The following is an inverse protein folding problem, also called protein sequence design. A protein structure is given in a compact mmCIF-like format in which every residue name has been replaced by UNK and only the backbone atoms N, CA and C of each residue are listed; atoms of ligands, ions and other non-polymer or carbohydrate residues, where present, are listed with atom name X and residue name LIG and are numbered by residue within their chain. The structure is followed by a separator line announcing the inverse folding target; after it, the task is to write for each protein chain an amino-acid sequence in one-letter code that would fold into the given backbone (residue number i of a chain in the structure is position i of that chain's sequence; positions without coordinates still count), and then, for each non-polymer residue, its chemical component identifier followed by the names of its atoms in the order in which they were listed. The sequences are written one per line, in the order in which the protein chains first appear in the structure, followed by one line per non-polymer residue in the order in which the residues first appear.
data_IF_392396760087
#
_entry.id   IF_392396760087
#
_cell.length_a   1.000
_cell.length_b   1.000
_cell.length_c   1.000
_cell.angle_alpha   90.00
_cell.angle_beta   90.00
_cell.angle_gamma   90.00
#
_symmetry.space_group_name_H-M   'P 1'
#
loop_
_entity.id
_entity.type
_entity.pdbx_description
1 polymer ?
#
# COMPACT_ATOMS: atom_id res chain seq x y z
N UNK A 1 48.07 16.56 -13.10
CA UNK A 1 47.66 15.36 -12.32
C UNK A 1 47.17 15.56 -10.38
N UNK A 2 47.50 16.54 -10.20
CA UNK A 2 46.59 17.29 -8.73
C UNK A 2 45.64 17.29 -8.30
N UNK A 3 44.47 17.47 -9.64
CA UNK A 3 43.24 17.71 -9.34
C UNK A 3 42.27 16.43 -9.75
N UNK A 4 42.80 15.53 -9.82
CA UNK A 4 41.50 14.29 -9.94
C UNK A 4 41.82 13.24 -8.23
N UNK A 5 42.73 13.58 -7.94
CA UNK A 5 43.08 12.76 -6.37
C UNK A 5 42.40 13.75 -5.05
N UNK A 6 42.07 14.78 -5.20
CA UNK A 6 40.84 15.75 -4.68
C UNK A 6 39.30 15.61 -4.33
N UNK A 7 39.45 15.30 -5.86
CA UNK A 7 37.91 15.21 -6.61
C UNK A 7 37.61 13.39 -5.88
N UNK A 8 38.51 12.80 -5.93
CA UNK A 8 38.32 11.01 -4.93
C UNK A 8 38.03 11.54 -4.33
N UNK A 9 39.15 11.55 -3.39
CA UNK A 9 38.82 12.45 -1.86
C UNK A 9 37.86 12.50 -1.46
N UNK A 10 37.35 13.74 -1.89
CA UNK A 10 36.02 14.42 -1.74
C UNK A 10 34.51 13.58 -1.87
N UNK A 11 34.78 12.75 -2.96
CA UNK A 11 33.90 11.77 -3.14
C UNK A 11 33.55 10.71 -2.31
N UNK A 12 34.89 9.56 -1.97
CA UNK A 12 35.00 8.72 -0.65
C UNK A 12 34.15 9.70 0.45
N UNK A 13 34.77 10.94 1.06
CA UNK A 13 33.51 11.36 2.04
C UNK A 13 32.64 11.31 2.47
N UNK A 14 32.27 12.10 1.23
CA UNK A 14 30.57 12.50 1.09
C UNK A 14 30.16 10.86 0.97
N UNK A 15 30.58 9.72 0.59
CA UNK A 15 30.09 8.21 0.49
C UNK A 15 30.20 7.86 1.65
N UNK A 16 30.97 8.10 2.06
CA UNK A 16 31.17 7.35 3.69
C UNK A 16 30.39 8.23 4.64
N UNK A 17 29.46 9.52 4.82
CA UNK A 17 29.02 10.26 5.37
C UNK A 17 27.50 9.68 5.08
N UNK A 18 27.36 9.72 3.63
CA UNK A 18 25.88 9.07 3.63
C UNK A 18 25.97 7.93 3.92
N UNK A 19 26.58 6.41 4.05
CA UNK A 19 26.56 5.36 4.39
C UNK A 19 26.61 5.31 5.93
N UNK A 20 27.33 6.43 6.73
CA UNK A 20 26.83 6.38 8.01
C UNK A 20 25.78 6.90 8.28
N UNK A 21 25.30 7.99 7.79
CA UNK A 21 23.89 8.52 8.08
C UNK A 21 22.86 7.40 7.59
N UNK A 22 22.91 6.36 6.96
CA UNK A 22 22.19 5.42 6.21
C UNK A 22 21.98 4.13 7.55
N UNK A 23 23.02 3.98 8.10
CA UNK A 23 23.35 2.84 8.86
C UNK A 23 22.70 3.87 10.09
N UNK A 24 22.77 4.59 10.65
CA UNK A 24 22.22 5.41 11.74
C UNK A 24 20.66 5.20 12.00
N UNK A 25 19.97 5.69 10.64
CA UNK A 25 18.43 5.57 10.45
C UNK A 25 18.34 4.86 10.07
N UNK A 26 18.76 3.34 10.15
CA UNK A 26 18.45 2.30 9.65
C UNK A 26 18.41 1.72 11.52
N UNK A 27 19.34 1.79 12.09
CA UNK A 27 19.39 1.35 13.60
C UNK A 27 18.37 2.32 14.20
N UNK A 28 17.85 3.87 14.39
CA UNK A 28 17.09 4.02 14.76
C UNK A 28 15.94 3.57 14.39
N UNK A 29 15.34 3.39 13.12
CA UNK A 29 14.54 2.41 12.41
C UNK A 29 14.31 1.04 13.65
N UNK A 30 14.89 0.51 13.50
CA UNK A 30 15.28 -0.70 14.12
C UNK A 30 14.19 -0.68 15.74
N UNK A 31 14.27 0.71 16.34
CA UNK A 31 14.06 0.89 17.74
C UNK A 31 12.94 1.43 17.96
N UNK A 32 11.71 1.59 16.85
CA UNK A 32 10.28 1.81 16.82
C UNK A 32 9.83 0.44 17.53
N UNK A 33 9.02 0.74 18.18
CA UNK A 33 8.36 -0.10 19.17
C UNK A 33 7.39 -1.28 18.54
N UNK A 34 6.88 -1.28 17.12
CA UNK A 34 5.96 -1.64 16.77
C UNK A 34 6.92 -2.28 14.79
N UNK A 35 7.95 -2.17 15.10
CA UNK A 35 9.19 -2.65 13.92
C UNK A 35 9.12 -3.88 13.67
N UNK A 36 8.99 -4.57 14.69
CA UNK A 36 9.28 -6.21 14.18
C UNK A 36 7.85 -6.77 14.29
N UNK A 37 6.88 -6.25 15.35
CA UNK A 37 5.32 -6.40 14.66
C UNK A 37 4.83 -5.82 13.11
N UNK A 38 5.40 -4.68 12.69
CA UNK A 38 5.38 -4.32 11.20
C UNK A 38 5.91 -5.30 10.09
N UNK A 39 7.29 -5.73 10.48
CA UNK A 39 7.69 -6.81 9.62
C UNK A 39 7.25 -8.07 9.45
N UNK A 40 7.00 -8.51 10.93
CA UNK A 40 5.85 -10.16 10.41
C UNK A 40 4.22 -9.62 10.15
N UNK A 41 3.57 -8.52 10.38
CA UNK A 41 2.57 -8.16 9.59
C UNK A 41 2.48 -7.89 7.91
N UNK A 42 3.55 -7.77 7.49
CA UNK A 42 4.00 -7.52 6.03
C UNK A 42 4.21 -8.68 5.54
N UNK A 43 4.77 -10.03 5.92
CA UNK A 43 5.18 -10.75 5.59
C UNK A 43 3.95 -12.03 5.70
N UNK A 44 2.68 -11.58 6.54
CA UNK A 44 1.87 -12.29 6.46
C UNK A 44 0.42 -11.70 4.87
N UNK A 45 0.85 -9.89 4.91
CA UNK A 45 0.23 -9.64 4.58
C UNK A 45 0.45 -10.18 2.61
N UNK A 46 1.74 -10.04 2.35
CA UNK A 46 2.37 -10.60 1.42
C UNK A 46 1.92 -12.24 0.83
N UNK A 47 2.18 -13.11 2.13
CA UNK A 47 2.01 -14.31 1.64
C UNK A 47 0.00 -14.68 1.18
N UNK A 48 -0.29 -13.58 1.95
CA UNK A 48 -1.79 -13.90 1.73
C UNK A 48 -2.80 -13.28 0.21
N UNK A 49 -1.62 -12.14 -0.33
CA UNK A 49 -1.82 -11.67 -1.45
C UNK A 49 -1.08 -12.35 -2.76
N UNK A 50 -0.19 -13.50 -2.08
CA UNK A 50 0.73 -14.35 -3.16
C UNK A 50 -0.42 -15.32 -3.62
N UNK A 51 -1.05 -15.96 -1.97
CA UNK A 51 -1.97 -16.52 -2.26
C UNK A 51 -3.55 -16.50 -3.50
N UNK A 52 -3.86 -15.47 -3.29
CA UNK A 52 -5.02 -14.98 -3.79
C UNK A 52 -4.72 -14.18 -5.37
N UNK A 53 -3.59 -14.07 -5.72
CA UNK A 53 -2.49 -13.48 -7.17
C UNK A 53 -1.56 -13.97 -7.48
N UNK A 54 -1.20 -15.04 -7.20
CA UNK A 54 0.21 -15.78 -7.36
C UNK A 54 0.93 -15.12 -9.21
N UNK A 55 0.02 -14.72 -10.38
CA UNK A 55 0.65 -14.54 -11.26
C UNK A 55 1.18 -13.14 -11.55
N UNK A 56 1.26 -12.32 -10.31
CA UNK A 56 1.36 -11.03 -9.86
C UNK A 56 2.80 -10.36 -10.82
N UNK A 57 2.88 -10.14 -11.60
CA UNK A 57 4.41 -9.95 -11.76
C UNK A 57 4.96 -8.69 -11.89
N UNK A 58 4.16 -7.46 -11.92
CA UNK A 58 4.30 -5.78 -11.25
C UNK A 58 3.98 -5.42 -10.08
N UNK A 59 5.39 -5.09 -9.49
CA UNK A 59 4.46 -4.95 -8.30
C UNK A 59 4.70 -3.66 -7.54
N UNK A 60 3.40 -2.84 -8.58
CA UNK A 60 3.29 -1.29 -8.06
C UNK A 60 2.17 -1.08 -7.02
N UNK A 61 2.85 -0.51 -5.77
CA UNK A 61 1.59 -0.49 -4.53
C UNK A 61 1.09 1.12 -4.48
N UNK A 62 -0.28 1.64 -3.82
CA UNK A 62 -0.47 2.55 -3.18
C UNK A 62 -0.48 2.54 -1.68
N UNK A 63 -0.07 3.35 -1.31
CA UNK A 63 -0.51 3.69 0.56
C UNK A 63 -1.30 4.74 0.43
N UNK A 64 -2.45 4.65 0.54
CA UNK A 64 -3.21 5.89 1.45
C UNK A 64 -3.19 6.23 2.68
N UNK A 65 -2.95 7.27 3.34
CA UNK A 65 -2.75 7.32 4.84
C UNK A 65 -0.99 6.75 5.28
N UNK A 66 -0.50 7.23 4.62
CA UNK A 66 0.76 6.19 4.65
C UNK A 66 1.89 7.06 6.29
N UNK A 67 1.39 8.24 6.68
CA UNK A 67 1.69 8.72 7.33
C UNK A 67 3.25 9.09 7.30
N UNK A 68 3.83 10.16 8.50
CA UNK A 68 4.96 10.85 8.40
C UNK A 68 6.06 9.56 8.64
N UNK A 69 5.72 8.46 8.95
CA UNK A 69 6.33 7.05 8.93
C UNK A 69 5.67 5.83 8.60
N UNK A 70 6.68 5.84 6.79
CA UNK A 70 5.61 4.99 5.76
C UNK A 70 6.02 3.49 6.11
N UNK A 71 5.67 3.01 7.56
CA UNK A 71 6.77 1.73 7.44
C UNK A 71 6.14 0.67 6.98
N UNK A 72 4.90 0.33 6.50
CA UNK A 72 4.44 -0.58 5.36
C UNK A 72 5.28 -0.71 4.07
N UNK A 73 5.36 0.80 3.92
CA UNK A 73 6.12 0.35 2.11
C UNK A 73 7.52 0.36 2.13
N UNK A 74 8.08 0.83 3.38
CA UNK A 74 9.78 0.41 4.03
C UNK A 74 9.46 -1.59 3.87
N UNK A 75 8.87 -1.68 4.53
CA UNK A 75 9.15 -3.26 5.24
C UNK A 75 8.71 -4.23 3.91
N UNK A 76 7.34 -3.50 2.60
CA UNK A 76 7.61 -4.16 1.97
C UNK A 76 9.00 -4.03 0.94
N UNK A 77 9.46 -3.02 0.92
CA UNK A 77 10.60 -2.65 -0.44
C UNK A 77 11.25 -3.88 0.33
N UNK A 78 12.14 -3.63 1.50
CA UNK A 78 12.94 -4.69 2.51
C UNK A 78 12.71 -6.28 2.11
N UNK A 79 11.02 -6.74 2.11
CA UNK A 79 10.72 -7.89 2.07
C UNK A 79 11.14 -8.46 0.67
N UNK A 80 10.77 -7.52 -0.28
CA UNK A 80 10.92 -8.15 -1.81
C UNK A 80 12.16 -7.43 -2.09
N UNK A 81 13.19 -7.00 -1.89
CA UNK A 81 14.79 -7.18 -2.25
C UNK A 81 14.85 -7.00 -3.90
N UNK A 82 14.94 -5.53 -4.27
CA UNK A 82 15.24 -5.21 -5.41
C UNK A 82 14.54 -5.88 -6.71
N UNK A 83 13.31 -6.61 -6.63
CA UNK A 83 12.12 -6.61 -8.16
C UNK A 83 11.88 -5.32 -8.09
N UNK A 84 11.37 -4.92 -9.40
CA UNK A 84 10.78 -3.57 -9.53
C UNK A 84 9.75 -3.11 -8.52
N UNK A 85 10.37 -2.92 -7.43
CA UNK A 85 8.71 -2.48 -6.90
C UNK A 85 8.22 -0.72 -6.51
N UNK A 86 7.60 -0.50 -6.97
CA UNK A 86 7.02 1.19 -6.58
C UNK A 86 6.19 1.60 -5.76
N UNK A 87 6.51 2.22 -4.66
CA UNK A 87 5.89 2.19 -3.45
C UNK A 87 5.31 3.70 -3.68
N UNK A 88 4.04 4.07 -3.85
CA UNK A 88 3.71 5.32 -4.13
C UNK A 88 2.73 5.60 -2.64
N UNK A 89 3.33 7.03 -1.98
CA UNK A 89 2.92 7.01 -0.41
C UNK A 89 2.35 8.41 -0.30
N UNK A 90 0.63 8.07 -0.82
CA UNK A 90 -0.29 9.31 -0.25
C UNK A 90 -0.58 9.64 1.27
N UNK A 91 -0.51 11.10 1.37
CA UNK A 91 -1.28 11.53 3.04
C UNK A 91 -1.58 13.01 2.70
N UNK A 92 -2.66 13.28 3.44
CA UNK A 92 -3.38 14.37 3.23
C UNK A 92 -2.34 15.50 4.16
N UNK A 93 -1.38 15.13 5.25
CA UNK A 93 -0.89 15.73 5.62
C UNK A 93 0.56 16.39 5.14
N UNK A 94 0.76 17.84 4.44
CA UNK A 94 2.43 17.83 4.40
C UNK A 94 3.33 17.38 4.85
N UNK A 95 3.37 17.65 6.23
CA UNK A 95 4.45 17.65 7.07
C UNK A 95 5.08 16.36 7.34
N UNK A 96 3.37 15.34 7.30
CA UNK A 96 3.65 13.98 7.20
C UNK A 96 4.79 13.29 6.36
N UNK A 97 3.99 13.91 4.75
CA UNK A 97 4.86 13.52 3.77
C UNK A 97 5.86 14.17 3.68
N UNK A 98 6.58 15.43 4.37
CA UNK A 98 8.04 16.14 4.17
C UNK A 98 8.86 15.46 5.15
N UNK A 99 8.09 14.53 6.65
CA UNK A 99 8.69 14.04 7.31
C UNK A 99 9.26 12.32 6.66
N UNK A 100 8.32 11.76 6.30
CA UNK A 100 8.17 10.34 5.66
C UNK A 100 9.23 10.17 3.92
N UNK A 101 9.33 11.94 3.35
CA UNK A 101 10.40 11.94 2.83
C UNK A 101 11.99 11.77 2.94
N UNK A 102 12.21 12.94 4.16
CA UNK A 102 12.80 13.00 4.75
C UNK A 102 13.61 11.65 4.88
N UNK A 103 12.92 10.78 6.01
CA UNK A 103 13.69 9.74 6.80
C UNK A 103 13.68 8.78 5.75
N UNK A 104 13.19 8.83 4.40
CA UNK A 104 13.02 7.60 3.55
C UNK A 104 14.30 7.98 2.16
N UNK A 105 14.70 8.92 2.44
CA UNK A 105 16.04 10.05 1.77
C UNK A 105 17.30 9.43 2.49
N UNK A 106 16.80 9.42 3.98
CA UNK A 106 18.08 8.77 4.75
C UNK A 106 18.64 7.33 5.00
N UNK A 107 17.42 6.80 4.67
CA UNK A 107 17.39 5.36 4.50
C UNK A 107 17.82 4.95 3.15
N UNK A 108 17.96 5.82 2.18
CA UNK A 108 18.97 5.86 0.92
C UNK A 108 17.62 5.13 -0.20
N UNK A 109 16.13 5.26 -0.03
CA UNK A 109 15.39 4.90 -0.95
C UNK A 109 15.36 6.31 -1.69
N UNK A 110 15.13 5.80 -3.14
CA UNK A 110 14.98 6.76 -4.24
C UNK A 110 13.56 7.00 -4.87
N UNK A 111 13.40 8.36 -5.16
CA UNK A 111 11.73 8.71 -6.05
C UNK A 111 11.07 7.94 -6.92
N UNK A 112 12.17 7.01 -7.21
CA UNK A 112 11.24 6.27 -8.64
C UNK A 112 10.72 4.94 -7.69
N UNK A 113 11.72 4.78 -6.55
CA UNK A 113 11.17 3.47 -5.79
C UNK A 113 10.14 3.95 -4.81
N UNK A 114 10.27 4.93 -4.11
CA UNK A 114 9.59 5.72 -3.02
C UNK A 114 8.80 6.52 -3.31
N UNK A 115 8.02 7.02 -4.07
CA UNK A 115 7.22 8.17 -4.25
C UNK A 115 6.16 8.67 -3.03
N UNK A 116 6.12 10.12 -3.07
CA UNK A 116 5.40 10.56 -2.09
C UNK A 116 4.50 11.66 -2.75
N UNK A 117 3.46 11.86 -2.04
CA UNK A 117 2.10 12.70 -2.70
C UNK A 117 1.31 13.32 -1.87
N UNK A 118 1.06 14.87 -1.47
CA UNK A 118 0.35 15.60 -0.58
C UNK A 118 -1.06 15.52 -0.81
N UNK A 119 -1.91 14.84 -0.49
CA UNK A 119 -3.38 14.48 -1.47
C UNK A 119 -3.89 13.53 -0.37
N UNK A 120 -5.23 14.30 -0.59
CA UNK A 120 -6.90 13.49 0.06
C UNK A 120 -6.91 12.12 -0.70
N UNK A 121 -7.06 10.90 0.09
CA UNK A 121 -7.04 9.30 -0.57
C UNK A 121 -8.32 9.53 -1.60
N UNK A 122 -9.53 10.54 -1.54
CA UNK A 122 -9.83 11.22 -2.66
C UNK A 122 -9.81 11.57 -3.85
N UNK A 123 -8.64 11.95 -3.58
CA UNK A 123 -8.60 13.44 -4.82
C UNK A 123 -7.86 12.74 -6.27
N UNK A 124 -8.70 13.17 -6.75
CA UNK A 124 -8.54 12.52 -8.11
C UNK A 124 -6.92 12.96 -8.62
N UNK A 125 -6.35 13.57 -8.24
CA UNK A 125 -4.77 13.56 -8.82
C UNK A 125 -4.03 12.15 -8.50
N UNK A 126 -4.78 11.79 -8.14
CA UNK A 126 -4.24 10.31 -7.66
C UNK A 126 -4.55 9.11 -8.66
N UNK A 127 -3.68 8.65 -9.76
CA UNK A 127 -3.74 7.85 -10.34
C UNK A 127 -3.94 6.31 -10.10
N UNK A 128 -4.43 6.03 -9.84
CA UNK A 128 -5.61 5.09 -9.21
C UNK A 128 -5.22 3.74 -10.08
N UNK A 129 -5.27 3.69 -11.19
CA UNK A 129 -5.20 3.10 -12.43
C UNK A 129 -3.75 2.20 -12.41
N UNK A 130 -2.55 2.87 -12.43
CA UNK A 130 -1.62 2.42 -12.45
C UNK A 130 -1.02 1.45 -11.15
N UNK A 131 -1.73 1.12 -10.40
CA UNK A 131 -1.62 0.59 -9.17
C UNK A 131 -2.38 -0.79 -9.36
N UNK A 132 -1.49 -2.04 -9.12
CA UNK A 132 -2.38 -3.04 -8.97
C UNK A 132 -2.85 -3.59 -7.64
N UNK A 133 -1.96 -2.72 -6.53
CA UNK A 133 -2.12 -3.06 -5.17
C UNK A 133 -2.41 -1.52 -4.16
N UNK A 134 -3.88 -1.65 -3.55
CA UNK A 134 -3.63 -0.28 -3.19
C UNK A 134 -3.84 -0.88 -1.79
N UNK A 135 -2.97 -0.10 -0.73
CA UNK A 135 -3.17 -0.07 0.90
C UNK A 135 -4.39 1.24 1.27
N UNK A 136 -5.50 0.67 2.02
CA UNK A 136 -6.06 1.74 2.11
C UNK A 136 -5.72 1.78 4.10
N UNK A 137 -5.20 3.04 4.54
CA UNK A 137 -5.28 2.74 5.87
C UNK A 137 -6.23 3.05 6.75
N UNK A 138 -6.46 2.60 7.99
CA UNK A 138 -8.17 2.58 8.86
C UNK A 138 -8.07 3.65 9.35
N UNK A 139 -7.82 5.22 8.96
CA UNK A 139 -7.82 6.34 9.35
C UNK A 139 -8.07 7.25 8.24
N UNK A 140 -8.76 6.49 6.73
CA UNK A 140 -9.42 7.44 5.64
C UNK A 140 -10.85 7.65 6.33
N UNK A 141 -11.17 8.54 6.66
CA UNK A 141 -11.89 9.41 7.25
C UNK A 141 -12.88 8.76 8.73
N UNK A 142 -13.38 10.11 9.41
CA UNK A 142 -13.41 10.06 10.71
C UNK A 142 -15.11 9.55 11.24
N UNK A 143 -15.97 9.16 9.98
CA UNK A 143 -17.02 8.52 10.06
C UNK A 143 -17.25 7.08 9.51
N UNK A 144 -18.24 6.07 9.56
CA UNK A 144 -18.21 4.93 8.76
C UNK A 144 -18.71 5.25 6.99
N UNK A 145 -19.78 6.56 6.98
CA UNK A 145 -20.39 6.70 5.94
C UNK A 145 -19.38 7.06 5.05
N UNK A 146 -18.47 8.23 5.69
CA UNK A 146 -17.45 9.18 4.90
C UNK A 146 -16.26 8.23 4.28
N UNK A 147 -15.84 6.74 5.18
CA UNK A 147 -15.13 5.89 5.03
C UNK A 147 -15.68 5.17 3.76
N UNK A 148 -16.97 4.57 3.51
CA UNK A 148 -17.70 4.45 2.40
C UNK A 148 -17.62 5.04 1.18
N UNK A 149 -17.91 6.36 1.11
CA UNK A 149 -17.69 7.36 0.10
C UNK A 149 -16.58 7.25 -0.25
N UNK A 150 -15.45 7.43 0.66
CA UNK A 150 -13.93 7.72 -0.02
C UNK A 150 -13.65 6.10 -0.55
N UNK A 151 -14.00 5.14 0.19
CA UNK A 151 -13.93 3.74 -0.54
C UNK A 151 -14.26 3.37 -1.99
N UNK A 152 -15.08 4.16 -2.33
CA UNK A 152 -16.28 4.12 -2.87
C UNK A 152 -15.29 4.84 -4.27
N UNK A 153 -14.98 6.40 -4.09
CA UNK A 153 -14.67 6.75 -4.61
C UNK A 153 -12.69 6.33 -5.37
N UNK A 154 -12.18 5.77 -4.28
CA UNK A 154 -11.41 5.09 -4.56
C UNK A 154 -11.31 3.77 -5.60
N UNK A 155 -12.13 3.10 -5.31
CA UNK A 155 -12.38 1.77 -6.16
C UNK A 155 -12.78 2.34 -7.08
N UNK A 156 -13.18 3.33 -7.38
CA UNK A 156 -13.87 3.94 -9.29
C UNK A 156 -12.45 4.30 -9.98
N UNK A 157 -11.53 4.68 -9.38
CA UNK A 157 -10.17 5.20 -10.06
C UNK A 157 -9.56 3.89 -10.11
N UNK A 158 -10.03 2.91 -9.47
CA UNK A 158 -8.72 1.43 -9.47
C UNK A 158 -8.89 0.77 -10.70
N UNK A 159 -7.75 -0.41 -11.25
CA UNK A 159 -8.04 -1.10 -12.45
C UNK A 159 -8.62 -2.26 -12.23
N UNK A 160 -9.70 -2.91 -12.78
CA UNK A 160 -10.61 -3.94 -12.55
C UNK A 160 -9.54 -5.18 -12.31
N UNK A 161 -9.67 -6.26 -11.34
CA UNK A 161 -8.67 -6.86 -11.11
C UNK A 161 -7.68 -6.32 -10.16
N UNK A 162 -7.56 -5.28 -9.77
CA UNK A 162 -6.49 -4.98 -8.29
C UNK A 162 -6.80 -5.44 -7.34
N UNK A 163 -5.96 -5.47 -6.37
CA UNK A 163 -5.97 -5.62 -5.01
C UNK A 163 -6.45 -4.59 -3.84
N UNK A 164 -7.86 -4.91 -2.94
CA UNK A 164 -7.51 -3.29 -1.98
C UNK A 164 -7.27 -4.09 -0.92
N UNK A 165 -5.88 -4.01 -0.15
CA UNK A 165 -5.54 -4.70 1.03
C UNK A 165 -6.12 -3.22 2.22
N UNK A 166 -7.04 -3.72 3.33
CA UNK A 166 -7.15 -3.08 4.75
C UNK A 166 -7.04 -4.15 5.61
N UNK A 167 -6.08 -3.16 7.10
CA UNK A 167 -6.15 -3.53 7.92
C UNK A 167 -7.62 -3.36 9.02
N UNK A 168 -7.54 -4.18 9.56
CA UNK A 168 -8.77 -4.72 10.46
C UNK A 168 -8.43 -5.64 11.88
N UNK A 169 -9.01 -5.71 12.66
CA UNK A 169 -8.62 -6.50 13.91
C UNK A 169 -10.16 -7.10 13.95
N UNK A 170 -9.75 -8.19 15.23
CA UNK A 170 -10.89 -9.18 15.51
C UNK A 170 -10.56 -9.18 16.77
N UNK A 171 -11.53 -10.10 17.63
CA UNK A 171 -11.77 -10.52 19.49
C UNK A 171 -11.14 -9.48 19.62
N UNK A 172 -10.40 -9.69 21.02
CA UNK A 172 -10.28 -8.38 21.66
C UNK A 172 -9.53 -7.55 21.33
N UNK A 173 -8.61 -7.59 19.99
CA UNK A 173 -7.99 -6.60 19.18
C UNK A 173 -8.76 -5.72 18.70
N UNK A 174 -10.04 -5.55 18.61
CA UNK A 174 -10.59 -4.34 18.29
C UNK A 174 -11.52 -3.26 19.27
N UNK A 175 -10.15 -3.47 20.84
CA UNK A 175 -10.25 -2.29 21.52
C UNK A 175 -9.21 -1.20 21.37
N UNK A 176 -7.83 -2.24 20.20
CA UNK A 176 -7.09 -1.42 19.85
C UNK A 176 -7.12 -0.36 18.48
N UNK A 177 -7.61 -1.24 17.77
CA UNK A 177 -7.57 -1.06 16.34
C UNK A 177 -9.30 -1.20 15.53
N UNK A 178 -9.76 -0.20 14.65
CA UNK A 178 -11.23 -0.24 14.35
C UNK A 178 -11.25 -1.79 13.01
N UNK A 179 -12.53 -2.16 13.22
CA UNK A 179 -13.19 -3.22 12.68
C UNK A 179 -13.21 -2.94 11.35
N UNK A 180 -12.87 -3.64 9.74
CA UNK A 180 -13.09 -3.72 8.67
C UNK A 180 -14.42 -4.69 8.47
N UNK A 181 -15.69 -4.46 8.28
CA UNK A 181 -17.07 -5.33 8.01
C UNK A 181 -16.59 -5.50 6.71
N UNK A 182 -17.13 -7.25 6.80
CA UNK A 182 -16.78 -7.39 5.08
C UNK A 182 -18.32 -7.75 5.33
N UNK A 183 -19.09 -6.76 4.40
CA UNK A 183 -20.14 -6.82 4.08
C UNK A 183 -21.06 -6.38 2.52
N UNK A 184 -22.22 -6.61 2.16
CA UNK A 184 -22.75 -6.61 1.25
C UNK A 184 -22.40 -5.36 0.71
N UNK A 185 -22.07 -4.55 1.32
CA UNK A 185 -21.79 -2.85 0.99
C UNK A 185 -20.20 -2.47 0.36
N UNK A 186 -19.61 -3.77 0.44
CA UNK A 186 -18.23 -3.86 -0.55
C UNK A 186 -18.68 -4.24 -1.68
N UNK A 187 -19.29 -5.12 -1.88
CA UNK A 187 -20.18 -5.32 -3.14
C UNK A 187 -20.77 -4.52 -4.34
N UNK A 188 -21.71 -3.30 -3.49
CA UNK A 188 -22.46 -2.60 -4.24
C UNK A 188 -21.13 -1.31 -4.38
N UNK A 189 -20.42 -1.21 -4.16
CA UNK A 189 -19.17 0.00 -4.61
C UNK A 189 -17.93 -0.78 -5.50
N UNK A 190 -18.16 -2.50 -6.23
CA UNK A 190 -17.24 -3.23 -6.87
C UNK A 190 -16.23 -3.63 -6.28
N UNK A 191 -16.48 -3.55 -4.81
CA UNK A 191 -15.24 -5.02 -4.28
C UNK A 191 -15.72 -6.11 -3.86
N UNK A 192 -15.35 -7.21 -4.00
CA UNK A 192 -15.65 -8.83 -3.68
C UNK A 192 -13.99 -8.69 -2.69
N UNK A 193 -14.90 -9.21 -1.72
CA UNK A 193 -13.63 -10.15 -0.84
C UNK A 193 -12.72 -11.43 -1.12
N UNK A 194 -12.04 -11.88 -1.34
CA UNK A 194 -11.43 -12.92 -1.30
C UNK A 194 -10.83 -13.35 -0.46
N UNK A 195 -10.24 -12.41 0.67
CA UNK A 195 -9.18 -13.13 2.02
C UNK A 195 -9.48 -12.18 3.00
N UNK A 196 -9.78 -12.94 4.19
CA UNK A 196 -9.67 -12.80 5.55
C UNK A 196 -8.77 -13.36 6.77
N UNK A 197 -7.69 -12.57 6.86
CA UNK A 197 -6.85 -13.08 7.71
C UNK A 197 -6.17 -12.54 9.42
N UNK A 198 -6.38 -13.82 10.32
CA UNK A 198 -6.71 -13.29 11.73
C UNK A 198 -5.33 -13.84 12.27
N UNK A 199 -4.77 -12.78 12.56
CA UNK A 199 -3.50 -13.32 13.46
C UNK A 199 -3.85 -14.33 14.68
N UNK A 200 -3.52 -15.45 15.45
CA UNK A 200 -3.26 -15.71 16.80
C UNK A 200 -1.93 -15.46 17.57
N UNK A 201 -1.31 -14.50 17.00
CA UNK A 201 0.42 -14.10 17.61
C UNK A 201 0.41 -13.18 18.13
N UNK A 202 1.56 -12.26 18.11
CA UNK A 202 1.84 -10.83 18.36
C UNK A 202 1.53 -9.82 17.30
N UNK A 203 1.43 -10.32 16.63
CA UNK A 203 0.16 -9.15 15.30
C UNK A 203 -0.63 -8.60 15.93
N UNK A 204 -1.27 -7.42 15.45
CA UNK A 204 -2.33 -6.70 16.02
C UNK A 204 -3.71 -6.69 14.54
N UNK A 205 -2.84 -6.34 13.66
CA UNK A 205 -3.84 -6.35 12.49
C UNK A 205 -4.41 -7.78 11.95
N UNK A 206 -5.74 -7.71 11.74
CA UNK A 206 -6.18 -8.54 10.76
C UNK A 206 -5.66 -8.50 9.21
N UNK A 207 -5.55 -8.66 8.44
CA UNK A 207 -5.60 -8.03 7.11
C UNK A 207 -6.95 -8.69 6.47
N UNK A 208 -7.70 -8.03 5.29
CA UNK A 208 -8.38 -8.42 4.58
C UNK A 208 -8.02 -7.65 3.26
N UNK A 209 -8.47 -8.58 2.14
CA UNK A 209 -8.17 -8.50 1.18
C UNK A 209 -9.38 -8.64 0.07
N UNK A 210 -9.49 -7.53 -0.59
CA UNK A 210 -11.04 -7.60 -1.73
C UNK A 210 -10.22 -7.42 -3.23
N UNK A 211 -10.74 -7.99 -4.08
CA UNK A 211 -10.42 -7.52 -5.65
C UNK A 211 -11.59 -6.73 -6.29
N UNK A 212 -11.03 -5.53 -7.13
CA UNK A 212 -11.68 -4.46 -7.72
C UNK A 212 -12.16 -5.33 -8.96
N UNK A 213 -14.16 -5.92 -9.23
CA UNK A 213 -14.71 -6.05 -9.67
C UNK A 213 -14.32 -5.62 -11.36
N UNK A 214 -14.87 -6.37 -12.34
CA UNK A 214 -14.86 -5.53 -13.59
C UNK A 214 -16.25 -5.08 -13.50
N UNK A 215 -16.72 -3.78 -14.09
CA UNK A 215 -18.37 -3.05 -14.07
C UNK A 215 -18.48 -4.26 -15.26
N UNK A 216 -19.57 -4.73 -14.06
CA UNK A 216 -20.68 -6.07 -15.13
C UNK A 216 -21.14 -5.42 -16.54
N UNK A 217 -20.16 -6.13 -17.07
CA UNK A 217 -20.58 -5.70 -19.07
C UNK A 217 -22.14 -5.94 -18.82
N UNK A 218 -22.74 -5.17 -19.06
CA UNK A 218 -24.32 -5.51 -19.82
C UNK A 218 -23.84 -6.23 -21.44
N UNK A 219 -24.18 -7.37 -21.56
CA UNK A 219 -23.90 -8.27 -22.28
C UNK A 219 -24.80 -7.51 -23.85
N UNK A 220 -24.71 -7.76 -24.92
CA UNK A 220 -25.22 -6.86 -25.69
C UNK A 220 -26.98 -7.46 -25.47
N UNK A 221 -28.08 -7.62 -25.58
CA UNK A 221 -29.10 -8.00 -25.45
C UNK A 221 -29.43 -9.29 -26.21
N UNK A 222 -29.90 -10.58 -25.71
CA UNK A 222 -30.12 -11.57 -26.43
C UNK A 222 -31.45 -11.58 -27.49
N UNK A 223 -31.17 -11.11 -28.42
CA UNK A 223 -32.41 -10.86 -29.49
C UNK A 223 -32.74 -12.25 -30.14
N UNK A 224 -33.50 -12.55 -29.40
CA UNK A 224 -34.16 -13.75 -30.13
C UNK A 224 -34.23 -13.83 -31.39
N UNK A 225 -33.62 -15.07 -31.49
CA UNK A 225 -33.83 -16.11 -32.81
C UNK A 225 -35.06 -16.91 -32.76
N UNK A 226 -36.36 -16.79 -33.26
CA UNK A 226 -37.25 -17.65 -32.99
C UNK A 226 -36.51 -17.91 -34.80
N UNK A 227 -35.86 -18.71 -34.57
CA UNK A 227 -35.33 -19.00 -36.02
C UNK A 227 -36.25 -20.54 -36.50
N UNK A 228 -37.42 -21.14 -36.87
CA UNK A 228 -38.08 -22.13 -37.51
C UNK A 228 -37.26 -22.61 -38.39
N UNK A 229 -36.65 -23.83 -37.97
CA UNK A 229 -36.80 -24.85 -39.14
C UNK A 229 -37.36 -26.01 -38.92
N UNK A 230 -37.86 -26.69 -40.56
CA UNK A 230 -38.85 -28.14 -40.81
C UNK A 230 -38.10 -29.04 -40.80
#
# INVERSE_FOLDING_TARGET
MANINSKLIGRERCVAAKHTKKVVANEMLLTFPYHGNYVDLVRMEMNAIASVKPDFATRTFAFLGSGPLPLTSLCISHHLQSECVSCHNVDQDATAITTAVTLCRALGHSPETMCFQCASAGSPDIDLGCFDIVYLAALVGGCSTHKHEIMADVVKRMKPGALVVMRSAHSLRRLLYPVVEVTEDMASIGLRPLLVVHPYNHIVNSCVIAVVESPCGCGPDGTGDEGSFA
#
